data_IF_814849102071
#
_entry.id   IF_814849102071
#
_cell.length_a   1.000
_cell.length_b   1.000
_cell.length_c   1.000
_cell.angle_alpha   90.00
_cell.angle_beta   90.00
_cell.angle_gamma   90.00
#
_symmetry.space_group_name_H-M   'P 1'
#
loop_
_entity.id
_entity.type
_entity.pdbx_description
1 polymer ?
#
# COMPACT_ATOMS: atom_id res chain seq x y z
N UNK A 1 9.41 -52.54 46.55
CA UNK A 1 7.53 -52.06 46.25
C UNK A 1 7.48 -51.56 45.16
N UNK A 2 6.69 -52.06 44.26
CA UNK A 2 5.72 -51.75 42.90
C UNK A 2 4.50 -51.69 43.71
N UNK A 3 3.64 -50.66 43.10
CA UNK A 3 2.18 -49.72 43.52
C UNK A 3 1.46 -50.55 42.08
N UNK A 4 0.46 -51.20 42.35
CA UNK A 4 -0.07 -52.07 41.50
C UNK A 4 -1.37 -50.82 41.58
N UNK A 5 -2.03 -50.30 40.30
CA UNK A 5 -2.76 -49.72 39.90
C UNK A 5 -4.59 -49.84 39.94
N UNK A 6 -4.69 -50.86 39.99
CA UNK A 6 -6.16 -52.04 40.27
C UNK A 6 -6.04 -53.07 41.45
N UNK A 7 -6.87 -52.85 42.52
CA UNK A 7 -6.69 -53.63 43.67
C UNK A 7 -8.11 -54.54 44.02
N UNK A 8 -8.56 -55.72 43.86
CA UNK A 8 -9.93 -56.44 44.49
C UNK A 8 -10.13 -56.59 45.39
N UNK A 9 -9.45 -55.94 46.18
CA UNK A 9 -9.97 -55.85 47.79
C UNK A 9 -9.31 -54.67 48.84
N UNK A 10 -9.47 -54.29 49.67
CA UNK A 10 -9.08 -53.15 50.37
C UNK A 10 -8.04 -53.75 51.40
N UNK A 11 -8.63 -55.18 51.74
CA UNK A 11 -7.39 -55.72 52.38
C UNK A 11 -6.02 -55.66 51.87
N UNK A 12 -5.77 -55.75 50.84
CA UNK A 12 -4.43 -56.05 49.84
C UNK A 12 -3.71 -54.97 49.83
N UNK A 13 -4.38 -53.72 49.61
CA UNK A 13 -3.76 -52.21 49.95
C UNK A 13 -2.96 -52.22 51.33
N UNK A 14 -1.38 -52.14 50.98
CA UNK A 14 -0.60 -51.72 52.47
C UNK A 14 -1.34 -50.25 52.64
N UNK A 15 -1.45 -50.08 54.31
CA UNK A 15 -2.21 -49.44 55.16
C UNK A 15 -2.18 -48.08 54.55
N UNK A 16 -0.40 -47.36 54.71
CA UNK A 16 0.20 -46.56 54.54
C UNK A 16 -0.29 -45.98 52.91
N UNK A 17 -0.89 -46.48 51.93
CA UNK A 17 -1.55 -46.06 50.56
C UNK A 17 -2.72 -46.03 51.00
N UNK A 18 -3.76 -46.36 51.15
CA UNK A 18 -5.38 -46.71 51.62
C UNK A 18 -6.16 -45.41 51.14
N UNK A 19 -5.18 -44.74 51.52
CA UNK A 19 -6.03 -43.22 51.53
C UNK A 19 -5.88 -42.39 49.64
N UNK A 20 -4.78 -43.19 48.91
CA UNK A 20 -5.00 -43.00 47.59
C UNK A 20 -5.89 -43.59 46.77
N UNK A 21 -6.49 -44.93 47.79
CA UNK A 21 -7.45 -45.87 46.35
C UNK A 21 -8.59 -44.99 46.82
N UNK A 22 -9.51 -44.92 45.72
CA UNK A 22 -11.27 -45.23 45.99
C UNK A 22 -11.68 -45.55 45.21
N UNK A 23 -12.96 -46.34 45.75
CA UNK A 23 -13.64 -47.22 45.31
C UNK A 23 -14.41 -46.95 43.67
N UNK A 24 -14.55 -47.52 43.00
CA UNK A 24 -15.03 -46.86 41.15
C UNK A 24 -16.40 -48.12 40.92
N UNK A 25 -16.00 -49.53 41.53
CA UNK A 25 -17.19 -50.56 41.08
C UNK A 25 -17.15 -51.12 42.46
N UNK A 26 -17.50 -52.25 42.54
CA UNK A 26 -18.48 -52.65 43.77
C UNK A 26 -16.84 -54.08 44.12
N UNK A 27 -16.19 -54.01 45.21
CA UNK A 27 -14.79 -54.25 44.65
C UNK A 27 -13.85 -54.06 44.09
N UNK A 28 -13.49 -53.20 43.70
CA UNK A 28 -12.46 -52.72 42.44
C UNK A 28 -12.13 -50.93 42.93
N UNK A 29 -10.85 -51.07 43.67
CA UNK A 29 -10.43 -50.26 44.18
C UNK A 29 -8.93 -49.72 43.40
N UNK A 30 -8.98 -48.27 42.83
CA UNK A 30 -8.29 -47.40 41.67
C UNK A 30 -7.64 -46.59 42.27
N UNK A 31 -6.03 -46.73 42.00
CA UNK A 31 -4.94 -45.33 42.35
C UNK A 31 -5.65 -44.31 42.20
N UNK A 32 -6.77 -42.78 42.49
CA UNK A 32 -7.10 -42.24 42.05
C UNK A 32 -6.09 -40.92 42.64
N UNK A 33 -5.66 -41.06 43.95
CA UNK A 33 -5.05 -39.82 45.18
C UNK A 33 -3.76 -39.46 44.74
N UNK A 34 -3.40 -39.76 43.24
CA UNK A 34 -2.04 -39.30 42.74
C UNK A 34 -2.47 -38.16 41.84
N UNK A 35 -1.81 -36.87 42.02
CA UNK A 35 -1.82 -35.42 41.06
C UNK A 35 -1.10 -35.97 39.64
N UNK A 36 -1.94 -36.00 38.59
CA UNK A 36 -1.11 -36.14 37.63
C UNK A 36 -1.01 -37.40 36.95
N UNK A 37 -1.96 -38.10 37.62
CA UNK A 37 -2.63 -39.71 37.04
C UNK A 37 -3.58 -39.24 35.90
N UNK A 38 -3.06 -39.36 34.31
CA UNK A 38 -4.06 -39.45 33.19
C UNK A 38 -4.80 -40.14 33.09
N UNK A 39 -6.12 -40.43 33.25
CA UNK A 39 -7.07 -41.42 33.48
C UNK A 39 -7.06 -42.27 31.86
N UNK A 40 -7.35 -43.43 31.68
CA UNK A 40 -7.81 -43.96 30.25
C UNK A 40 -8.68 -42.95 30.00
N UNK A 41 -9.53 -42.71 30.29
CA UNK A 41 -10.77 -41.71 29.32
C UNK A 41 -10.13 -40.49 29.10
N UNK A 42 -9.05 -40.06 29.98
CA UNK A 42 -8.41 -38.79 29.39
C UNK A 42 -7.71 -39.35 27.71
N UNK A 43 -6.44 -40.21 28.05
CA UNK A 43 -6.22 -41.00 27.41
C UNK A 43 -6.82 -41.10 25.68
N UNK A 44 -7.79 -41.58 25.72
CA UNK A 44 -8.86 -41.73 24.76
C UNK A 44 -9.67 -40.51 24.31
N UNK A 45 -10.01 -39.12 24.86
CA UNK A 45 -9.98 -37.84 24.47
C UNK A 45 -9.34 -37.53 23.55
N UNK A 46 -7.69 -37.41 24.50
CA UNK A 46 -6.41 -37.05 23.76
C UNK A 46 -6.51 -38.19 22.23
N UNK A 47 -6.95 -39.03 22.44
CA UNK A 47 -6.37 -39.55 20.76
C UNK A 47 -7.66 -39.32 19.84
N UNK A 48 -8.72 -39.31 20.24
CA UNK A 48 -9.72 -38.78 19.31
C UNK A 48 -9.69 -37.56 18.72
N UNK A 49 -9.28 -36.47 19.50
CA UNK A 49 -9.14 -35.19 18.95
C UNK A 49 -7.45 -35.25 18.34
N UNK A 50 -6.76 -35.95 18.79
CA UNK A 50 -5.60 -36.61 17.58
C UNK A 50 -6.06 -36.79 16.11
N UNK A 51 -6.48 -37.65 16.06
CA UNK A 51 -7.32 -38.68 15.43
C UNK A 51 -7.90 -37.63 14.43
N UNK A 52 -9.16 -36.70 14.85
CA UNK A 52 -9.48 -35.16 14.04
C UNK A 52 -8.60 -34.39 13.77
N UNK A 53 -7.54 -34.16 14.33
CA UNK A 53 -6.85 -32.89 13.75
C UNK A 53 -6.12 -33.86 12.23
N UNK A 54 -5.59 -35.25 12.39
CA UNK A 54 -5.08 -36.16 11.50
C UNK A 54 -6.38 -35.91 9.95
N UNK A 55 -7.57 -36.05 10.41
CA UNK A 55 -8.30 -36.54 9.40
C UNK A 55 -8.49 -34.73 8.93
N UNK A 56 -8.15 -33.69 9.45
CA UNK A 56 -8.55 -32.58 9.13
C UNK A 56 -7.47 -32.13 8.40
N UNK A 57 -6.29 -32.05 8.93
CA UNK A 57 -4.94 -32.33 8.04
C UNK A 57 -4.75 -33.58 6.83
N UNK A 58 -5.32 -33.93 6.72
CA UNK A 58 -5.51 -34.78 5.33
C UNK A 58 -7.29 -33.98 4.40
N UNK A 59 -7.57 -33.62 4.83
CA UNK A 59 -8.86 -32.96 4.12
C UNK A 59 -7.84 -31.67 4.09
N UNK A 60 -7.47 -31.05 4.29
CA UNK A 60 -6.66 -30.25 3.58
C UNK A 60 -5.68 -29.77 2.89
N UNK A 61 -5.02 -30.99 3.29
CA UNK A 61 -3.86 -31.78 2.02
C UNK A 61 -4.30 -32.24 1.00
N UNK A 62 -5.43 -32.54 0.77
CA UNK A 62 -6.50 -33.07 -0.45
C UNK A 62 -6.93 -31.64 -1.40
N UNK A 63 -7.58 -30.54 -0.17
CA UNK A 63 -7.80 -29.57 -1.37
C UNK A 63 -6.78 -29.05 -1.39
N UNK A 64 -5.45 -28.85 -0.78
CA UNK A 64 -4.80 -28.02 -1.78
C UNK A 64 -4.33 -28.49 -3.35
N UNK A 65 -4.07 -30.27 -2.91
CA UNK A 65 -3.89 -31.21 -4.16
C UNK A 65 -4.77 -30.75 -5.06
N UNK A 66 -6.34 -30.41 -4.97
CA UNK A 66 -7.15 -30.20 -5.68
C UNK A 66 -7.18 -28.97 -6.36
N UNK A 67 -6.40 -27.52 -5.95
CA UNK A 67 -5.95 -26.62 -6.40
C UNK A 67 -4.76 -26.61 -7.00
N UNK A 68 -4.17 -27.50 -7.04
CA UNK A 68 -3.00 -27.51 -7.51
C UNK A 68 -1.74 -27.17 -6.64
N UNK A 69 -1.48 -26.66 -5.40
CA UNK A 69 -1.14 -26.42 -4.70
C UNK A 69 -0.12 -27.27 -4.12
N UNK A 70 1.15 -27.15 -4.16
CA UNK A 70 1.93 -27.63 -2.86
C UNK A 70 1.57 -27.80 -1.65
N UNK A 71 1.13 -28.47 -0.27
CA UNK A 71 0.83 -28.20 0.80
C UNK A 71 2.17 -27.65 1.69
N UNK A 72 3.55 -28.12 1.07
CA UNK A 72 4.74 -27.39 1.63
C UNK A 72 4.71 -26.03 1.12
N UNK A 73 4.24 -25.57 0.46
CA UNK A 73 4.66 -24.40 -0.35
C UNK A 73 3.29 -23.07 0.29
N UNK A 74 2.73 -23.58 1.25
CA UNK A 74 1.18 -23.00 1.71
C UNK A 74 1.95 -21.47 2.61
N UNK A 75 2.83 -22.11 3.39
CA UNK A 75 3.44 -20.54 4.29
C UNK A 75 4.18 -19.57 3.45
N UNK A 76 5.13 -20.24 2.42
CA UNK A 76 5.37 -19.64 1.12
C UNK A 76 4.90 -18.49 0.72
N UNK A 77 3.68 -19.22 0.16
CA UNK A 77 2.44 -18.19 -0.67
C UNK A 77 1.80 -17.06 0.22
N UNK A 78 1.53 -17.55 1.36
CA UNK A 78 1.33 -16.13 2.48
C UNK A 78 2.18 -15.54 2.41
N UNK A 79 3.53 -15.72 2.27
CA UNK A 79 4.67 -14.78 2.26
C UNK A 79 4.45 -14.48 1.02
N UNK A 80 4.57 -14.83 0.34
CA UNK A 80 4.72 -13.98 -1.47
C UNK A 80 2.92 -13.18 -1.23
N UNK A 81 2.33 -13.75 -0.71
CA UNK A 81 0.98 -12.67 -0.77
C UNK A 81 0.98 -11.45 0.06
N UNK A 82 1.67 -11.54 0.72
CA UNK A 82 1.97 -10.62 2.13
C UNK A 82 2.81 -9.49 1.22
N UNK A 83 3.93 -10.16 0.56
CA UNK A 83 5.23 -8.88 -0.56
C UNK A 83 4.02 -8.16 -1.60
N UNK A 84 3.70 -9.13 -2.09
CA UNK A 84 2.71 -8.72 -3.24
C UNK A 84 1.57 -7.55 -2.94
N UNK A 85 0.58 -7.67 -2.12
CA UNK A 85 -0.17 -6.70 -1.45
C UNK A 85 0.44 -5.19 -0.44
N UNK A 86 1.86 -5.40 -0.41
CA UNK A 86 2.70 -4.84 0.21
C UNK A 86 2.87 -3.98 -0.97
N UNK A 87 3.45 -4.37 -2.17
CA UNK A 87 3.96 -3.58 -3.60
C UNK A 87 2.44 -3.06 -4.12
N UNK A 88 1.67 -3.77 -4.16
CA UNK A 88 0.50 -2.89 -4.70
C UNK A 88 0.07 -1.81 -3.74
N UNK A 89 -0.02 -1.69 -2.56
CA UNK A 89 -0.60 -0.81 -1.69
C UNK A 89 0.68 0.08 -2.53
N UNK A 90 1.91 -0.04 -2.55
CA UNK A 90 3.06 1.27 -2.79
C UNK A 90 3.04 1.57 -3.77
N UNK A 91 2.72 1.09 -5.09
CA UNK A 91 2.50 1.58 -6.38
C UNK A 91 1.25 2.29 -6.68
N UNK A 92 0.02 1.75 -5.85
CA UNK A 92 -1.16 2.67 -6.00
C UNK A 92 -1.11 3.75 -4.93
N UNK A 93 -0.65 3.91 -3.93
CA UNK A 93 -0.38 4.94 -3.39
C UNK A 93 1.04 6.09 -4.32
N UNK A 94 2.10 5.81 -5.11
CA UNK A 94 2.33 6.07 -6.48
C UNK A 94 1.56 6.47 -7.65
N UNK A 95 0.75 5.21 -8.03
CA UNK A 95 -0.23 5.95 -9.03
C UNK A 95 -1.10 7.52 -9.40
N UNK A 96 -1.82 7.28 -7.28
CA UNK A 96 -2.56 8.79 -6.45
C UNK A 96 -2.11 9.61 -6.71
N UNK A 97 -0.54 9.60 -6.34
CA UNK A 97 0.50 10.89 -6.32
C UNK A 97 0.12 11.56 -7.29
N UNK A 98 1.13 10.81 -8.43
CA UNK A 98 1.24 10.81 -9.88
C UNK A 98 -0.35 11.38 -10.24
N UNK A 99 -1.65 10.84 -10.30
CA UNK A 99 -2.79 11.79 -10.73
C UNK A 99 -2.82 13.34 -10.22
N UNK A 100 -2.49 13.13 -8.95
CA UNK A 100 -2.98 14.67 -8.15
C UNK A 100 -1.53 15.67 -8.79
N UNK A 101 -0.51 15.00 -8.75
CA UNK A 101 0.17 16.38 -9.24
C UNK A 101 -0.26 16.39 -11.13
N UNK A 102 -0.60 15.30 -11.93
CA UNK A 102 -0.92 15.62 -12.91
C UNK A 102 -2.48 16.57 -13.05
N UNK A 103 -3.00 16.37 -12.33
CA UNK A 103 -4.46 17.19 -11.96
C UNK A 103 -3.94 19.10 -11.83
N UNK A 104 -3.17 19.12 -10.72
CA UNK A 104 -2.34 19.99 -10.46
C UNK A 104 -1.65 20.94 -11.17
N UNK A 105 -0.73 19.91 -12.33
CA UNK A 105 -0.40 20.56 -13.53
C UNK A 105 -1.27 21.32 -14.50
N UNK A 106 -2.03 20.34 -15.04
CA UNK A 106 -2.72 20.66 -15.75
C UNK A 106 -3.97 21.83 -15.46
N UNK A 107 -4.49 21.92 -14.90
CA UNK A 107 -5.53 22.84 -13.91
C UNK A 107 -4.29 24.32 -13.77
N UNK A 108 -3.31 24.21 -13.51
CA UNK A 108 -2.45 25.41 -13.19
C UNK A 108 -2.11 25.95 -14.32
N UNK A 109 -1.36 25.40 -15.63
CA UNK A 109 -1.32 25.67 -17.02
C UNK A 109 -2.41 26.10 -17.56
N UNK A 110 -4.02 25.79 -17.73
CA UNK A 110 -4.76 26.49 -17.91
C UNK A 110 -4.93 27.40 -17.48
N UNK A 111 -4.78 27.83 -16.00
CA UNK A 111 -4.71 28.97 -15.42
C UNK A 111 -3.62 30.12 -15.64
N UNK A 112 -2.58 30.05 -15.99
CA UNK A 112 -1.48 30.58 -16.54
C UNK A 112 -0.60 30.42 -15.50
N UNK A 113 -0.67 29.74 -14.89
CA UNK A 113 1.00 29.71 -13.77
C UNK A 113 2.19 29.50 -14.61
N UNK A 114 2.95 30.29 -14.31
CA UNK A 114 4.60 30.24 -15.08
C UNK A 114 4.92 29.02 -14.67
N UNK A 115 5.58 27.97 -15.75
CA UNK A 115 6.57 27.51 -15.33
C UNK A 115 7.45 26.91 -14.15
N UNK A 116 8.14 28.25 -14.25
CA UNK A 116 9.01 28.42 -13.12
C UNK A 116 8.38 27.82 -11.75
N UNK A 117 7.17 28.15 -11.42
CA UNK A 117 6.27 28.38 -10.47
C UNK A 117 5.50 27.23 -9.93
N UNK A 118 5.52 26.26 -11.26
CA UNK A 118 4.75 25.00 -10.98
C UNK A 118 5.21 23.90 -10.40
N UNK A 119 7.01 23.75 -10.06
CA UNK A 119 7.21 23.17 -8.41
C UNK A 119 6.69 23.54 -7.36
N UNK A 120 6.71 24.86 -6.90
CA UNK A 120 5.75 25.72 -5.72
C UNK A 120 4.16 25.42 -5.92
N UNK A 121 3.61 24.86 -6.78
CA UNK A 121 2.17 24.07 -7.08
C UNK A 121 2.24 22.88 -6.74
N UNK A 122 3.15 22.16 -6.79
CA UNK A 122 2.98 20.73 -6.94
C UNK A 122 3.77 20.21 -5.77
N UNK A 123 4.26 21.21 -4.95
CA UNK A 123 4.97 20.52 -3.74
C UNK A 123 3.58 20.72 -2.92
N UNK A 124 2.19 21.60 -3.21
CA UNK A 124 1.31 21.43 -2.27
C UNK A 124 0.34 20.31 -2.66
N UNK A 125 0.59 19.37 -3.52
CA UNK A 125 0.13 18.10 -3.76
C UNK A 125 -0.47 17.38 -2.61
N UNK A 126 0.02 17.31 -1.31
CA UNK A 126 0.18 16.58 -0.27
C UNK A 126 -1.47 16.83 0.33
N UNK A 127 -1.72 18.29 0.38
CA UNK A 127 -3.64 18.64 0.67
C UNK A 127 -4.74 17.70 -0.08
N UNK A 128 -4.38 17.38 -1.12
CA UNK A 128 -5.01 16.35 -2.02
C UNK A 128 -5.41 15.32 -1.59
N UNK A 129 -6.54 14.34 -1.98
CA UNK A 129 -7.05 13.44 -2.05
C UNK A 129 -7.45 13.21 -3.54
N UNK A 130 -7.27 11.56 -3.85
CA UNK A 130 -8.36 11.24 -4.77
C UNK A 130 -9.24 10.71 -4.16
N UNK A 131 -10.64 11.62 -4.72
CA UNK A 131 -11.95 10.37 -3.99
C UNK A 131 -12.53 9.13 -5.05
N UNK A 132 -13.47 9.00 -4.41
CA UNK A 132 -13.79 7.63 -4.79
C UNK A 132 -14.28 7.60 -6.47
N UNK A 133 -14.79 8.58 -6.54
CA UNK A 133 -15.40 9.59 -8.17
C UNK A 133 -14.54 9.36 -9.31
N UNK A 134 -13.15 9.29 -8.81
CA UNK A 134 -11.82 9.37 -9.47
C UNK A 134 -11.38 10.44 -9.48
N UNK A 135 -12.32 11.82 -9.03
CA UNK A 135 -11.84 13.62 -8.98
C UNK A 135 -10.89 13.76 -7.83
N UNK A 136 -10.11 14.62 -8.12
CA UNK A 136 -9.03 15.11 -7.53
C UNK A 136 -9.97 16.62 -6.39
N UNK A 137 -9.29 15.91 -5.22
CA UNK A 137 -9.76 17.00 -3.99
C UNK A 137 -9.48 17.35 -2.92
N UNK A 138 -9.39 18.49 -2.68
CA UNK A 138 -8.62 18.98 -1.16
C UNK A 138 -9.07 17.84 -0.02
N UNK A 139 -8.14 17.51 0.71
CA UNK A 139 -8.34 16.65 2.08
C UNK A 139 -9.70 17.38 3.02
N UNK A 140 -10.71 16.42 3.42
CA UNK A 140 -11.87 16.93 4.17
C UNK A 140 -11.03 18.17 5.54
N UNK A 141 -9.67 18.29 5.89
CA UNK A 141 -9.29 18.83 6.57
C UNK A 141 -9.01 20.56 5.98
N UNK A 142 -8.85 20.21 4.61
CA UNK A 142 -8.49 21.55 3.29
C UNK A 142 -10.26 21.92 2.96
N UNK A 143 -10.83 21.78 3.14
CA UNK A 143 -12.44 21.99 2.96
C UNK A 143 -12.82 20.99 1.66
N UNK A 144 -12.45 20.11 1.23
CA UNK A 144 -12.95 19.49 0.32
C UNK A 144 -12.73 20.15 -1.22
N UNK A 145 -12.23 20.87 -1.07
CA UNK A 145 -12.32 21.89 -2.18
C UNK A 145 -11.94 21.37 -3.80
N UNK A 146 -12.25 21.82 -5.23
CA UNK A 146 -11.49 21.73 -6.39
C UNK A 146 -10.43 21.75 -6.76
N UNK A 147 -9.56 21.22 -7.20
CA UNK A 147 -8.12 21.59 -7.83
C UNK A 147 -8.02 22.98 -8.32
N UNK A 148 -9.16 23.73 -9.05
CA UNK A 148 -9.57 25.03 -9.62
C UNK A 148 -9.40 26.15 -8.33
N UNK A 149 -10.80 25.86 -7.60
CA UNK A 149 -11.02 26.43 -6.39
C UNK A 149 -9.81 26.68 -5.63
N UNK A 150 -9.04 25.88 -5.10
CA UNK A 150 -8.23 25.80 -4.29
C UNK A 150 -6.91 27.28 -5.10
N UNK A 151 -6.88 26.42 -6.54
CA UNK A 151 -5.48 27.64 -7.02
C UNK A 151 -6.23 28.92 -7.18
N UNK A 152 -7.31 29.24 -7.59
CA UNK A 152 -8.10 30.91 -7.75
C UNK A 152 -7.63 31.23 -6.37
N UNK A 153 -7.89 30.81 -5.35
CA UNK A 153 -7.55 31.15 -3.90
C UNK A 153 -6.35 31.30 -3.90
N UNK A 154 -5.52 30.83 -3.95
CA UNK A 154 -4.25 30.81 -3.89
C UNK A 154 -3.29 31.89 -4.71
N UNK A 155 -3.98 31.80 -6.03
CA UNK A 155 -3.46 32.97 -7.39
C UNK A 155 -3.36 34.34 -6.57
N UNK A 156 -4.51 34.58 -5.90
CA UNK A 156 -4.58 35.67 -4.98
C UNK A 156 -3.74 36.19 -4.13
N UNK A 157 -3.53 34.71 -3.19
CA UNK A 157 -2.43 34.73 -2.47
C UNK A 157 -0.75 34.99 -2.56
N UNK A 158 -0.93 34.21 -3.54
CA UNK A 158 0.31 34.00 -4.31
C UNK A 158 0.44 34.47 -5.89
N UNK A 159 0.58 36.02 -5.90
CA UNK A 159 0.60 36.69 -7.43
C UNK A 159 1.31 36.24 -8.23
N UNK A 160 2.29 35.88 -7.82
CA UNK A 160 4.20 36.16 -8.07
C UNK A 160 4.30 34.88 -9.12
N UNK A 161 2.97 33.78 -8.88
CA UNK A 161 3.38 32.37 -10.00
C UNK A 161 2.50 33.08 -10.71
N UNK A 162 1.82 34.08 -11.42
CA UNK A 162 1.97 34.36 -12.50
C UNK A 162 2.66 34.95 -13.32
N UNK A 163 2.40 35.48 -14.14
CA UNK A 163 3.75 36.15 -15.29
C UNK A 163 3.69 37.89 -14.50
N UNK A 164 4.65 38.74 -14.71
CA UNK A 164 4.22 39.79 -14.28
C UNK A 164 3.19 40.35 -15.29
N UNK A 165 2.19 40.99 -15.02
CA UNK A 165 1.69 41.73 -15.50
C UNK A 165 2.59 42.88 -16.76
N UNK A 166 2.43 42.52 -17.53
CA UNK A 166 3.30 43.95 -18.47
C UNK A 166 2.79 45.28 -18.46
N UNK A 167 2.63 45.60 -17.71
CA UNK A 167 2.19 47.05 -17.53
C UNK A 167 2.69 48.13 -18.46
N UNK A 168 2.27 48.49 -19.23
CA UNK A 168 2.60 49.27 -20.45
C UNK A 168 3.12 50.59 -20.22
N UNK A 169 4.48 50.37 -19.87
CA UNK A 169 5.02 51.49 -19.50
C UNK A 169 6.93 51.75 -19.46
N UNK A 170 7.09 50.31 -19.95
CA UNK A 170 8.53 50.15 -20.51
C UNK A 170 8.71 50.39 -22.10
N UNK A 171 8.69 51.41 -21.96
CA UNK A 171 9.68 51.99 -23.40
C UNK A 171 10.87 51.86 -23.28
N UNK A 172 11.70 50.67 -23.83
CA UNK A 172 13.03 50.52 -23.86
C UNK A 172 13.17 51.23 -25.13
N UNK A 173 13.74 52.40 -24.50
CA UNK A 173 14.52 53.40 -25.70
C UNK A 173 16.02 52.27 -26.05
N UNK A 174 15.82 51.69 -26.45
CA UNK A 174 17.30 51.31 -26.95
C UNK A 174 17.64 52.31 -28.04
N UNK A 175 18.78 52.97 -27.29
CA UNK A 175 19.37 54.30 -28.02
C UNK A 175 19.43 53.99 -29.72
N UNK A 176 18.79 55.11 -30.32
CA UNK A 176 19.21 55.64 -31.73
C UNK A 176 20.45 55.95 -32.46
N UNK A 177 20.68 54.30 -32.48
CA UNK A 177 21.49 54.26 -33.53
C UNK A 177 21.26 52.74 -34.30
N UNK A 178 20.68 52.74 -35.32
CA UNK A 178 20.47 52.05 -36.70
C UNK A 178 19.78 52.56 -37.53
N UNK A 179 20.45 53.89 -37.95
CA UNK A 179 19.97 53.99 -39.54
C UNK A 179 21.17 53.24 -40.27
N UNK A 180 20.97 52.13 -40.38
CA UNK A 180 21.59 51.63 -42.13
C UNK A 180 20.84 50.00 -41.96
N UNK A 181 19.79 50.33 -43.00
CA UNK A 181 19.06 48.56 -43.05
C UNK A 181 20.00 48.27 -44.61
N UNK A 182 20.78 47.31 -43.62
CA UNK A 182 21.67 46.26 -44.38
C UNK A 182 20.42 45.25 -45.18
N UNK A 183 20.11 45.87 -46.42
CA UNK A 183 19.00 44.96 -47.70
C UNK A 183 20.71 43.87 -47.69
N UNK A 184 20.13 42.82 -46.96
CA UNK A 184 21.03 41.84 -47.91
C UNK A 184 20.39 41.30 -49.06
N UNK A 185 20.61 41.98 -50.18
CA UNK A 185 20.82 41.21 -51.28
C UNK A 185 21.54 39.58 -51.33
N UNK A 186 21.10 39.18 -51.84
CA UNK A 186 21.70 37.76 -51.73
C UNK A 186 22.76 37.59 -52.76
N UNK A 187 23.84 37.08 -53.56
CA UNK A 187 24.60 36.97 -54.33
C UNK A 187 24.47 36.75 -55.93
N UNK A 188 22.51 36.14 -55.25
CA UNK A 188 21.98 35.82 -57.03
C UNK A 188 21.35 36.91 -57.27
N UNK A 189 21.01 37.63 -56.53
CA UNK A 189 20.48 39.18 -57.00
C UNK A 189 21.60 40.17 -57.94
N UNK A 190 22.78 40.38 -57.27
CA UNK A 190 23.37 40.85 -57.61
C UNK A 190 24.17 40.60 -58.69
N UNK A 191 24.04 39.15 -59.30
CA UNK A 191 23.99 38.49 -60.78
C UNK A 191 23.51 38.93 -61.67
N UNK A 192 21.95 38.98 -61.39
CA UNK A 192 20.94 39.63 -62.21
C UNK A 192 21.18 41.12 -62.48
N UNK A 193 21.36 41.75 -61.27
CA UNK A 193 20.99 43.13 -61.69
C UNK A 193 22.24 43.63 -62.54
N UNK A 194 23.57 43.03 -62.55
CA UNK A 194 24.27 43.31 -63.86
C UNK A 194 24.36 43.33 -64.87
N UNK A 195 23.82 41.74 -65.04
CA UNK A 195 23.11 41.95 -66.68
C UNK A 195 22.04 42.67 -67.69
N UNK A 196 21.35 43.50 -66.95
CA UNK A 196 20.06 44.27 -67.25
C UNK A 196 20.41 45.53 -67.50
N UNK A 197 21.54 46.28 -67.08
CA UNK A 197 22.10 48.04 -67.54
C UNK A 197 23.07 48.00 -68.52
N UNK A 198 23.47 46.68 -69.34
CA UNK A 198 24.03 46.85 -71.23
C UNK A 198 22.65 46.68 -72.05
N UNK A 199 21.41 47.19 -72.47
CA UNK A 199 21.11 47.65 -73.29
C UNK A 199 20.21 48.98 -73.13
#
# INVERSE_FOLDING_TARGET
>A
MALKTVFHDIAEVPEKFRELYSETSPGVWTLTGIEGLKTAQDFQQLRSSMEQQLAEAEHLRALCVKNGIQPDRVDSLFDEFADLKAKLATRDSAIQAERIKNALRETALKMGVRAEALPDVLARASIFETGEDGTVRGKPENGRVGVAEWLEKQLRESPHWLAPSRSAGVRQNLFPYAARAAAQNTMAELIAESWNNHR
#
